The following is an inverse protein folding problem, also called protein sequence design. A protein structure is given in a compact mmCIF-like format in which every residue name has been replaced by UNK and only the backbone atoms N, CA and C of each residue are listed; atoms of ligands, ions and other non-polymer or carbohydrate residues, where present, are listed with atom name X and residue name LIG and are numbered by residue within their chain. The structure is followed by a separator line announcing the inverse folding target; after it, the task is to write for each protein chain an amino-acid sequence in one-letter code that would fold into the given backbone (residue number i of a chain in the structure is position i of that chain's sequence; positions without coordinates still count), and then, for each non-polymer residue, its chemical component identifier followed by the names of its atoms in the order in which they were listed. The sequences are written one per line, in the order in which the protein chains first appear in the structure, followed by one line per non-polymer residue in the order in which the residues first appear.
data_IF_831713631212
#
_entry.id   IF_831713631212
#
_cell.length_a   1.000
_cell.length_b   1.000
_cell.length_c   1.000
_cell.angle_alpha   90.00
_cell.angle_beta   90.00
_cell.angle_gamma   90.00
#
_symmetry.space_group_name_H-M   'P 1'
#
loop_
_entity.id
_entity.type
_entity.pdbx_description
1 polymer ?
#
# COMPACT_ATOMS: atom_id res chain seq x y z
N UNK A 1 -31.82 6.53 28.43
CA UNK A 1 -30.48 6.96 28.03
C UNK A 1 -30.40 6.28 26.54
N UNK A 2 -30.36 6.88 25.63
CA UNK A 2 -30.19 6.31 24.36
C UNK A 2 -28.14 5.64 24.43
N UNK A 3 -27.94 4.65 24.17
CA UNK A 3 -26.80 3.95 24.20
C UNK A 3 -26.44 5.19 23.10
N UNK A 4 -24.94 5.26 23.40
CA UNK A 4 -24.30 6.20 22.17
C UNK A 4 -23.38 5.42 21.27
N UNK A 5 -24.05 5.03 20.26
CA UNK A 5 -22.72 3.92 19.57
C UNK A 5 -21.81 4.66 19.38
N UNK A 6 -20.42 3.77 19.42
CA UNK A 6 -19.32 4.11 19.88
C UNK A 6 -18.50 4.26 18.69
N UNK A 7 -19.37 3.95 17.57
CA UNK A 7 -18.58 3.99 16.20
C UNK A 7 -18.35 5.06 15.42
N UNK A 8 -18.92 6.49 15.58
CA UNK A 8 -18.36 7.73 14.72
C UNK A 8 -17.40 8.28 16.02
N UNK A 9 -16.92 8.40 17.03
CA UNK A 9 -15.79 8.97 17.43
C UNK A 9 -14.52 7.66 17.16
N UNK A 10 -14.87 6.65 17.02
CA UNK A 10 -13.69 5.83 17.15
C UNK A 10 -13.28 5.61 15.50
N UNK A 11 -13.88 6.30 14.38
CA UNK A 11 -13.64 6.64 13.15
C UNK A 11 -12.85 8.26 12.75
N UNK A 12 -13.86 9.08 13.66
CA UNK A 12 -12.77 10.18 13.70
C UNK A 12 -11.60 10.33 14.56
N UNK A 13 -10.95 8.86 15.71
CA UNK A 13 -10.36 9.20 15.77
C UNK A 13 -8.93 8.56 14.99
N UNK A 14 -9.68 7.69 14.14
CA UNK A 14 -8.81 6.94 13.55
C UNK A 14 -8.58 7.60 12.25
N UNK A 15 -8.88 8.43 11.85
CA UNK A 15 -8.48 9.76 10.77
C UNK A 15 -8.32 10.84 11.06
N UNK A 16 -7.87 11.42 12.28
CA UNK A 16 -7.05 12.05 13.15
C UNK A 16 -6.06 11.77 13.26
N UNK A 17 -5.36 10.28 13.65
CA UNK A 17 -4.26 9.38 14.19
C UNK A 17 -3.75 9.11 12.53
N UNK A 18 -4.57 9.16 11.80
CA UNK A 18 -3.73 9.04 10.31
C UNK A 18 -3.28 10.09 9.63
N UNK A 19 -3.92 11.27 9.80
CA UNK A 19 -3.59 13.08 9.39
C UNK A 19 -1.90 13.05 10.18
N UNK A 20 -2.27 12.70 11.77
CA UNK A 20 -0.72 13.43 12.07
C UNK A 20 0.43 12.38 11.70
N UNK A 21 -0.07 11.06 11.22
CA UNK A 21 1.15 10.03 11.10
C UNK A 21 1.43 10.48 9.22
N UNK A 22 0.88 10.69 8.58
CA UNK A 22 0.95 11.35 7.27
C UNK A 22 1.88 13.34 7.38
N UNK A 23 1.46 13.69 8.38
CA UNK A 23 1.59 15.12 8.79
C UNK A 23 3.33 14.83 8.97
N UNK A 24 3.58 13.55 9.84
CA UNK A 24 4.56 13.37 10.43
C UNK A 24 5.78 12.94 9.09
N UNK A 25 5.56 11.78 8.63
CA UNK A 25 5.78 11.66 7.51
C UNK A 25 6.26 12.54 6.84
N UNK A 26 5.44 13.78 6.47
CA UNK A 26 5.75 14.60 5.84
C UNK A 26 7.26 15.58 5.97
N UNK A 27 7.14 16.00 7.23
CA UNK A 27 8.24 16.64 8.29
C UNK A 27 9.60 15.83 8.13
N UNK A 28 9.43 14.36 8.22
CA UNK A 28 10.43 13.58 8.79
C UNK A 28 10.72 13.12 9.89
N UNK A 29 9.59 13.76 10.94
CA UNK A 29 9.72 13.80 12.36
C UNK A 29 7.78 13.31 12.71
N UNK A 30 8.48 12.04 13.42
CA UNK A 30 6.80 11.57 13.74
C UNK A 30 6.56 12.59 15.28
N UNK A 31 5.37 13.42 14.26
CA UNK A 31 4.89 13.93 15.39
C UNK A 31 4.08 13.42 16.84
N UNK A 32 3.87 12.07 16.51
CA UNK A 32 3.14 11.00 17.72
C UNK A 32 3.54 9.31 16.99
N UNK A 33 4.76 8.89 17.42
CA UNK A 33 5.42 7.50 17.15
C UNK A 33 4.26 6.63 16.76
N UNK A 34 3.27 6.12 17.73
CA UNK A 34 2.20 5.48 17.67
C UNK A 34 1.18 6.01 16.92
N UNK A 35 1.08 6.99 15.84
CA UNK A 35 0.06 7.47 15.39
C UNK A 35 -0.88 6.36 14.53
N UNK A 36 0.22 5.80 13.67
CA UNK A 36 -0.20 4.94 12.28
C UNK A 36 -0.58 3.90 13.13
N UNK A 37 -0.46 3.15 14.21
CA UNK A 37 -0.72 1.73 14.96
C UNK A 37 -1.93 2.01 16.30
N UNK A 38 -2.22 3.50 16.03
CA UNK A 38 -3.51 3.95 16.87
C UNK A 38 -4.72 3.94 16.04
N UNK A 39 -4.34 4.54 14.70
CA UNK A 39 -5.19 4.98 13.67
C UNK A 39 -5.50 3.39 12.98
N UNK A 40 -4.51 2.46 13.05
CA UNK A 40 -5.41 0.73 12.68
C UNK A 40 -5.78 -0.51 13.74
N UNK A 41 -5.48 0.45 15.14
CA UNK A 41 -6.26 -0.20 16.30
C UNK A 41 -7.49 0.35 16.27
N UNK A 42 -7.55 1.51 15.94
CA UNK A 42 -9.09 2.32 16.37
C UNK A 42 -9.88 1.40 15.01
N UNK A 43 -9.23 1.27 13.82
CA UNK A 43 -10.25 0.97 12.58
C UNK A 43 -10.47 -0.60 12.70
N UNK A 44 -9.52 -1.36 13.58
CA UNK A 44 -9.64 -2.73 14.27
C UNK A 44 -10.93 -3.03 15.18
N UNK A 45 -10.83 -1.90 16.04
CA UNK A 45 -12.28 -2.02 17.30
C UNK A 45 -13.35 -1.58 16.63
N UNK A 46 -13.68 -0.56 15.73
CA UNK A 46 -14.88 -0.05 15.11
C UNK A 46 -15.35 -1.43 13.77
N UNK A 47 -14.79 -2.27 13.26
CA UNK A 47 -15.15 -3.27 12.31
C UNK A 47 -15.56 -4.09 13.41
N UNK A 48 -14.59 -4.36 14.71
CA UNK A 48 -15.34 -5.75 15.60
C UNK A 48 -16.94 -5.02 16.42
N UNK A 49 -16.63 -3.62 16.65
CA UNK A 49 -17.95 -3.33 17.73
C UNK A 49 -19.29 -3.15 16.12
N UNK A 50 -19.13 -2.34 14.82
CA UNK A 50 -19.99 -2.23 13.82
C UNK A 50 -20.36 -3.25 12.98
N UNK A 51 -20.02 -4.64 13.13
CA UNK A 51 -20.42 -5.81 12.85
C UNK A 51 -19.85 -6.19 11.20
N UNK A 52 -18.89 -6.83 11.19
CA UNK A 52 -18.71 -7.07 9.68
C UNK A 52 -19.93 -7.88 8.82
N UNK A 53 -20.29 -7.92 7.35
CA UNK A 53 -20.86 -8.54 6.63
C UNK A 53 -20.18 -10.37 6.86
N UNK A 54 -20.22 -11.25 6.65
CA UNK A 54 -20.18 -12.72 6.49
C UNK A 54 -19.46 -12.69 5.41
N UNK A 55 -18.25 -13.32 5.59
CA UNK A 55 -17.70 -14.10 6.86
C UNK A 55 -16.81 -12.53 8.18
N UNK A 56 -17.11 -13.02 9.08
CA UNK A 56 -17.20 -11.69 10.36
C UNK A 56 -15.57 -11.36 10.31
N UNK A 57 -14.83 -12.53 10.31
CA UNK A 57 -13.47 -12.31 10.82
C UNK A 57 -12.04 -11.75 9.74
N UNK A 58 -12.73 -11.53 8.29
CA UNK A 58 -11.59 -11.26 7.27
C UNK A 58 -11.30 -9.72 7.19
N UNK A 59 -12.17 -8.61 7.62
CA UNK A 59 -11.29 -7.54 8.13
C UNK A 59 -11.37 -7.39 9.25
N UNK A 60 -11.01 -8.02 10.15
CA UNK A 60 -9.95 -8.09 11.42
C UNK A 60 -8.88 -8.67 11.29
N UNK A 61 -9.02 -9.88 10.68
CA UNK A 61 -7.78 -10.46 9.84
C UNK A 61 -6.99 -9.72 9.37
N UNK A 62 -7.37 -9.08 8.36
CA UNK A 62 -6.99 -8.11 7.18
C UNK A 62 -5.87 -6.86 8.24
N UNK A 63 -6.75 -6.21 9.28
CA UNK A 63 -6.77 -5.36 9.92
C UNK A 63 -5.68 -5.43 10.74
N UNK A 64 -5.06 -6.85 11.33
CA UNK A 64 -4.34 -7.52 12.73
C UNK A 64 -3.48 -8.02 11.86
N UNK A 65 -2.85 -8.23 10.19
CA UNK A 65 -1.59 -8.19 9.64
C UNK A 65 -1.16 -6.39 9.14
N UNK A 66 -1.88 -5.49 9.25
CA UNK A 66 -1.83 -4.71 9.14
C UNK A 66 -0.93 -3.50 10.56
N UNK A 67 -1.61 -3.89 11.17
CA UNK A 67 -1.17 -3.23 12.55
C UNK A 67 -0.24 -4.23 13.14
N UNK A 68 -0.09 -5.57 12.91
CA UNK A 68 1.36 -6.42 13.01
C UNK A 68 2.91 -5.96 12.31
N UNK A 69 2.33 -5.21 10.85
CA UNK A 69 3.45 -4.17 10.13
C UNK A 69 4.00 -3.02 10.75
N UNK A 70 2.11 -2.37 11.05
CA UNK A 70 2.73 -1.13 11.92
C UNK A 70 3.48 -1.09 12.77
N UNK A 71 3.32 -1.91 13.75
CA UNK A 71 3.86 -2.10 14.99
C UNK A 71 5.68 -2.46 14.85
N UNK A 72 5.72 -3.28 13.73
CA UNK A 72 7.61 -3.69 13.11
C UNK A 72 7.70 -2.34 13.11
N UNK A 73 6.69 -1.80 11.83
CA UNK A 73 8.14 -0.52 11.34
C UNK A 73 8.09 0.95 12.18
N UNK A 74 7.39 0.66 13.38
CA UNK A 74 7.33 1.68 14.11
C UNK A 74 9.20 2.18 14.49
N UNK A 75 9.51 3.71 14.30
CA UNK A 75 10.57 3.67 14.24
C UNK A 75 11.47 3.94 15.95
N UNK A 76 12.59 3.32 15.92
CA UNK A 76 13.09 3.39 17.34
C UNK A 76 12.59 4.42 18.31
N UNK A 77 13.42 4.29 19.70
CA UNK A 77 12.73 5.79 20.47
C UNK A 77 14.13 6.51 20.11
N UNK A 78 13.80 8.21 20.42
CA UNK A 78 14.81 8.79 19.88
C UNK A 78 16.10 8.58 21.06
N UNK A 79 17.14 8.58 20.48
CA UNK A 79 18.09 8.40 21.47
C UNK A 79 19.25 7.31 21.31
N UNK A 80 19.00 6.24 20.69
CA UNK A 80 19.08 4.74 20.33
C UNK A 80 19.87 4.33 18.63
N UNK A 81 19.85 5.94 18.15
CA UNK A 81 20.54 5.68 16.24
C UNK A 81 22.02 5.38 16.76
N UNK A 82 22.97 4.37 16.54
CA UNK A 82 23.98 4.25 15.74
C UNK A 82 24.02 4.51 14.19
N UNK A 83 24.03 5.71 13.94
CA UNK A 83 24.92 6.04 12.73
C UNK A 83 26.00 5.87 12.44
N UNK A 84 25.31 4.44 11.38
CA UNK A 84 26.36 3.05 11.03
C UNK A 84 25.82 4.25 9.48
N UNK A 85 26.92 5.00 8.66
CA UNK A 85 26.71 5.37 7.47
C UNK A 85 27.45 3.70 6.53
N UNK A 86 26.59 3.40 5.79
CA UNK A 86 26.85 2.17 5.42
C UNK A 86 27.33 2.48 4.24
N UNK A 87 28.71 3.04 3.80
CA UNK A 87 28.73 2.86 2.33
C UNK A 87 28.95 1.95 1.68
N UNK A 88 27.67 1.09 0.89
CA UNK A 88 27.91 -0.32 0.06
C UNK A 88 28.90 0.38 -0.62
N UNK A 89 30.00 -0.79 -0.54
CA UNK A 89 30.84 -0.44 -1.38
C UNK A 89 30.83 -2.16 -2.38
N UNK A 90 30.05 -1.49 -3.12
CA UNK A 90 30.36 -2.95 -4.30
C UNK A 90 29.72 -4.91 -3.79
N UNK A 91 29.31 -4.30 -3.26
CA UNK A 91 28.40 -5.99 -2.44
C UNK A 91 27.75 -6.53 -3.89
N UNK A 92 28.51 -7.94 -4.27
CA UNK A 92 28.18 -8.41 -4.90
C UNK A 92 26.40 -8.52 -5.05
N UNK A 93 25.14 -8.50 -6.42
CA UNK A 93 24.22 -8.14 -6.42
C UNK A 93 23.32 -9.33 -6.33
N UNK A 94 23.20 -9.49 -4.81
CA UNK A 94 22.37 -10.48 -4.56
C UNK A 94 20.75 -10.38 -5.33
N UNK A 95 20.76 -11.05 -6.09
CA UNK A 95 19.92 -11.16 -6.94
C UNK A 95 17.91 -11.16 -5.72
N UNK A 96 18.17 -11.65 -5.40
CA UNK A 96 16.85 -12.45 -4.48
C UNK A 96 16.58 -11.53 -3.28
N UNK A 97 17.48 -10.43 -3.02
CA UNK A 97 17.46 -9.07 -2.50
C UNK A 97 16.27 -8.14 -2.51
N UNK A 98 16.35 -7.92 -4.07
CA UNK A 98 15.40 -7.05 -4.77
C UNK A 98 13.66 -7.62 -4.46
N UNK A 99 13.81 -8.61 -4.54
CA UNK A 99 12.26 -9.02 -4.29
C UNK A 99 11.84 -9.10 -2.51
N UNK A 100 13.31 -9.20 -2.00
CA UNK A 100 13.08 -9.41 -0.39
C UNK A 100 12.15 -8.09 -0.19
N UNK A 101 13.25 -6.68 -1.19
CA UNK A 101 13.07 -5.35 -0.81
C UNK A 101 11.56 -5.48 -1.28
N UNK A 102 11.13 -5.41 -2.46
CA UNK A 102 9.69 -4.99 -2.69
C UNK A 102 8.76 -5.54 -1.91
N UNK A 103 9.17 -6.95 -1.19
CA UNK A 103 8.12 -7.81 -0.12
C UNK A 103 7.98 -6.88 1.10
N UNK A 104 9.17 -6.63 1.57
CA UNK A 104 9.24 -5.99 3.06
C UNK A 104 8.33 -4.68 2.88
N UNK A 105 8.09 -3.78 1.69
CA UNK A 105 7.46 -2.46 1.84
C UNK A 105 5.64 -2.53 1.56
N UNK A 106 5.04 -4.15 0.77
CA UNK A 106 4.34 -4.38 0.81
C UNK A 106 3.14 -5.70 1.07
N UNK A 107 4.04 -6.31 1.73
CA UNK A 107 3.37 -7.45 1.96
C UNK A 107 2.19 -7.61 2.86
N UNK A 108 2.08 -6.40 4.02
CA UNK A 108 0.97 -6.76 4.90
C UNK A 108 -0.17 -5.96 4.34
N UNK A 109 -0.08 -5.13 3.56
CA UNK A 109 -1.22 -4.71 2.45
C UNK A 109 -1.45 -5.75 1.29
N UNK A 110 -1.02 -6.67 1.00
CA UNK A 110 -0.68 -7.49 -0.15
C UNK A 110 -1.14 -8.61 0.98
N UNK A 111 -1.11 -8.98 1.86
CA UNK A 111 -1.85 -10.34 3.17
C UNK A 111 -3.28 -9.72 3.05
N UNK A 112 -3.46 -8.35 3.08
CA UNK A 112 -4.53 -7.68 3.50
C UNK A 112 -5.65 -7.60 2.35
N UNK A 113 -5.05 -7.51 1.42
CA UNK A 113 -6.08 -7.64 -0.04
C UNK A 113 -6.23 -9.03 -0.34
N UNK A 114 -5.43 -9.61 -0.35
CA UNK A 114 -5.07 -11.46 -0.28
C UNK A 114 -6.63 -11.64 0.49
N UNK A 115 -6.52 -11.61 1.77
CA UNK A 115 -7.66 -12.09 2.68
C UNK A 115 -9.18 -11.64 2.22
N UNK A 116 -8.90 -9.98 2.28
CA UNK A 116 -10.48 -10.27 1.39
C UNK A 116 -10.96 -10.28 0.52
N UNK A 117 -10.15 -10.75 -0.53
CA UNK A 117 -10.26 -10.93 -2.13
C UNK A 117 -10.85 -12.40 -2.23
N UNK A 118 -10.02 -13.22 -1.37
CA UNK A 118 -10.04 -14.43 -0.89
C UNK A 118 -12.24 -14.79 -0.53
N UNK A 119 -11.93 -13.94 0.32
CA UNK A 119 -13.70 -13.91 0.84
C UNK A 119 -14.57 -13.74 -0.23
N UNK A 120 -14.57 -12.17 -1.20
CA UNK A 120 -15.04 -11.62 -1.72
C UNK A 120 -15.27 -12.13 -3.48
N UNK A 121 -14.35 -12.86 -3.71
CA UNK A 121 -14.18 -13.09 -5.26
C UNK A 121 -15.37 -14.26 -5.55
N UNK A 122 -16.16 -15.01 -4.44
CA UNK A 122 -17.21 -16.00 -4.76
C UNK A 122 -18.59 -15.78 -5.66
N UNK A 123 -19.07 -14.76 -5.72
CA UNK A 123 -20.39 -14.49 -6.63
C UNK A 123 -19.91 -14.20 -7.72
N UNK A 124 -18.87 -14.12 -7.82
CA UNK A 124 -18.80 -13.68 -10.09
C UNK A 124 -18.52 -12.52 -10.28
N UNK A 125 -18.24 -12.04 -11.35
CA UNK A 125 -17.55 -11.25 -12.00
C UNK A 125 -18.47 -10.43 -12.96
N UNK A 126 -18.36 -8.87 -12.60
CA UNK A 126 -19.64 -7.82 -13.46
C UNK A 126 -19.10 -7.52 -14.82
N UNK A 127 -19.43 -8.55 -15.51
CA UNK A 127 -18.58 -7.84 -17.15
C UNK A 127 -18.47 -6.45 -17.43
N UNK A 128 -19.54 -4.96 -16.83
CA UNK A 128 -18.62 -3.65 -17.09
C UNK A 128 -17.88 -3.10 -16.32
N UNK A 129 -17.80 -3.76 -15.20
CA UNK A 129 -16.33 -3.58 -13.99
C UNK A 129 -15.35 -4.23 -14.78
N UNK A 130 -15.35 -5.32 -14.62
CA UNK A 130 -14.14 -6.02 -15.25
C UNK A 130 -13.75 -5.45 -16.40
N UNK A 131 -14.13 -4.56 -17.49
CA UNK A 131 -13.71 -3.72 -18.80
C UNK A 131 -12.93 -2.71 -18.08
N UNK A 132 -13.34 -2.04 -17.07
CA UNK A 132 -12.61 -0.82 -16.42
C UNK A 132 -11.46 -1.19 -15.80
N UNK A 133 -11.52 -2.51 -15.10
CA UNK A 133 -10.40 -2.78 -14.34
C UNK A 133 -9.48 -3.57 -14.95
N UNK A 134 -9.73 -4.04 -15.82
CA UNK A 134 -8.22 -4.21 -17.22
C UNK A 134 -7.81 -3.52 -18.00
N UNK A 135 -8.44 -2.34 -18.40
CA UNK A 135 -7.37 -1.23 -18.44
C UNK A 135 -7.09 -0.78 -17.27
N UNK A 136 -7.46 -0.70 -16.09
CA UNK A 136 -6.52 0.09 -14.93
C UNK A 136 -4.96 -1.24 -14.94
N UNK A 137 -5.43 -2.66 -14.96
CA UNK A 137 -4.14 -3.28 -14.91
C UNK A 137 -3.68 -3.33 -15.38
N UNK A 138 -4.01 -3.04 -16.96
CA UNK A 138 -2.84 -2.82 -18.19
C UNK A 138 -2.02 -1.46 -17.83
N UNK A 139 -2.28 -1.12 -17.44
CA UNK A 139 -2.10 0.35 -17.16
C UNK A 139 -0.60 0.31 -16.11
N UNK A 140 -0.84 -0.18 -15.00
CA UNK A 140 -0.10 -1.16 -14.02
C UNK A 140 0.94 -1.55 -14.24
N UNK A 141 0.63 -2.96 -15.21
CA UNK A 141 1.40 -3.76 -15.54
C UNK A 141 2.45 -3.07 -16.89
N UNK A 142 1.89 -1.88 -17.70
CA UNK A 142 2.55 -1.48 -18.54
C UNK A 142 3.38 -0.19 -18.00
N UNK A 143 3.07 0.56 -17.22
CA UNK A 143 4.18 1.10 -15.91
C UNK A 143 5.32 0.56 -15.44
N UNK A 144 4.80 -0.69 -14.82
CA UNK A 144 6.04 -1.29 -14.33
C UNK A 144 7.00 -1.93 -15.62
N UNK A 145 6.03 -2.20 -16.36
CA UNK A 145 6.95 -2.29 -17.79
C UNK A 145 8.13 -1.77 -18.55
N UNK A 146 7.40 -0.42 -18.49
CA UNK A 146 8.49 0.49 -19.36
C UNK A 146 9.98 1.10 -17.94
N UNK A 147 9.19 0.92 -16.93
CA UNK A 147 10.53 1.45 -15.74
C UNK A 147 11.47 0.35 -16.44
N UNK A 148 10.99 -1.08 -15.63
CA UNK A 148 11.80 -2.41 -16.12
C UNK A 148 12.66 -2.48 -17.45
N UNK A 149 11.86 -1.39 -18.51
CA UNK A 149 12.46 -1.35 -19.84
C UNK A 149 13.99 -0.41 -19.76
N UNK A 150 13.71 0.90 -19.28
CA UNK A 150 13.69 2.50 -18.60
C UNK A 150 15.44 1.78 -18.73
N UNK A 151 15.51 1.17 -17.09
CA UNK A 151 16.75 0.55 -16.70
C UNK A 151 17.25 -0.64 -17.32
N UNK A 152 17.00 -1.02 -18.14
CA UNK A 152 17.43 -2.08 -18.51
C UNK A 152 18.38 -1.20 -19.92
N UNK A 153 17.73 -0.06 -20.77
CA UNK A 153 18.34 0.82 -21.44
C UNK A 153 19.49 1.25 -20.95
N UNK A 154 19.41 2.02 -20.04
CA UNK A 154 20.05 3.01 -19.05
C UNK A 154 21.30 1.96 -18.95
N UNK A 155 21.37 0.76 -18.29
CA UNK A 155 22.69 -0.35 -17.97
C UNK A 155 23.21 -0.67 -19.51
N UNK A 156 22.31 -0.82 -20.63
CA UNK A 156 22.98 -1.21 -22.06
C UNK A 156 23.75 -0.04 -22.53
N UNK A 157 23.30 1.18 -21.98
CA UNK A 157 24.16 2.74 -22.91
C UNK A 157 25.25 2.74 -22.25
N UNK A 158 25.86 1.93 -20.82
CA UNK A 158 27.14 2.12 -20.33
C UNK A 158 27.83 1.74 -21.42
N UNK A 159 29.06 2.64 -21.20
CA UNK A 159 30.23 1.99 -22.28
C UNK A 159 31.22 1.42 -20.90
N UNK A 160 31.71 0.24 -20.92
CA UNK A 160 32.33 -0.31 -19.66
C UNK A 160 33.16 -1.35 -20.75
N UNK A 161 34.58 -1.16 -20.17
CA UNK A 161 35.81 -1.45 -20.98
C UNK A 161 35.81 -2.91 -20.29
N UNK A 162 35.25 -3.45 -19.09
CA UNK A 162 36.22 -4.70 -17.90
C UNK A 162 34.55 -5.76 -17.56
N UNK A 163 33.61 -5.14 -17.90
CA UNK A 163 32.23 -6.42 -17.77
C UNK A 163 31.96 -7.95 -18.56
N UNK A 164 32.46 -8.84 -18.42
CA UNK A 164 31.48 -9.69 -19.23
C UNK A 164 30.55 -9.86 -19.31
N UNK A 165 29.75 -10.61 -20.24
CA UNK A 165 28.28 -10.63 -20.63
C UNK A 165 27.43 -11.19 -19.27
N UNK A 166 28.02 -11.77 -18.63
CA UNK A 166 26.81 -11.96 -17.18
C UNK A 166 26.38 -10.82 -16.27
N UNK A 167 27.12 -9.86 -15.87
CA UNK A 167 27.42 -9.30 -14.98
C UNK A 167 26.39 -7.82 -15.44
N UNK A 168 25.63 -8.10 -16.48
CA UNK A 168 24.65 -7.02 -16.89
C UNK A 168 23.35 -7.25 -16.88
N UNK A 169 23.34 -8.48 -16.86
CA UNK A 169 21.72 -9.34 -16.39
C UNK A 169 20.71 -9.13 -15.36
N UNK A 170 22.25 -9.14 -14.18
CA UNK A 170 21.70 -9.14 -12.77
C UNK A 170 20.85 -7.97 -12.00
N UNK A 171 21.76 -7.00 -12.22
CA UNK A 171 20.52 -5.53 -11.90
C UNK A 171 19.36 -5.62 -12.74
N UNK A 172 18.94 -5.82 -13.94
CA UNK A 172 17.73 -6.20 -14.68
C UNK A 172 16.54 -7.25 -14.18
N UNK A 173 17.10 -8.44 -13.83
CA UNK A 173 16.53 -9.61 -13.10
C UNK A 173 16.20 -9.12 -11.77
N UNK A 174 17.65 -8.27 -10.73
CA UNK A 174 17.08 -8.04 -9.15
C UNK A 174 15.85 -7.13 -9.47
N UNK A 175 15.80 -5.71 -10.18
CA UNK A 175 14.74 -4.71 -10.51
C UNK A 175 14.00 -5.47 -10.98
N UNK A 176 13.50 -6.49 -11.85
CA UNK A 176 12.44 -7.32 -12.18
C UNK A 176 11.61 -8.24 -11.20
N UNK A 177 12.63 -8.93 -10.44
CA UNK A 177 11.77 -9.32 -9.08
C UNK A 177 11.69 -8.33 -8.02
N UNK A 178 12.07 -7.47 -7.51
CA UNK A 178 11.57 -6.17 -6.79
C UNK A 178 10.15 -5.79 -6.89
N UNK A 179 9.94 -5.76 -8.39
CA UNK A 179 8.32 -4.62 -9.04
C UNK A 179 8.10 -6.01 -8.83
N UNK A 180 7.66 -7.35 -8.68
CA UNK A 180 6.56 -8.35 -8.84
C UNK A 180 5.90 -8.32 -7.28
N UNK A 181 6.49 -8.24 -6.07
CA UNK A 181 5.36 -8.09 -4.93
C UNK A 181 4.29 -6.74 -5.35
N UNK A 182 5.07 -5.26 -5.49
CA UNK A 182 3.92 -4.12 -5.30
C UNK A 182 2.97 -4.35 -6.59
N UNK A 183 3.66 -5.16 -7.75
CA UNK A 183 2.44 -5.42 -9.08
C UNK A 183 1.42 -6.50 -8.99
N UNK A 184 2.06 -7.64 -7.78
CA UNK A 184 0.83 -8.17 -7.36
C UNK A 184 -0.03 -7.60 -6.47
N UNK A 185 0.38 -6.70 -5.20
CA UNK A 185 -0.85 -5.59 -4.70
C UNK A 185 -1.59 -4.68 -5.52
N UNK A 186 -1.13 -4.23 -6.71
CA UNK A 186 -1.82 -3.62 -7.59
C UNK A 186 -3.05 -4.34 -8.21
N UNK A 187 -3.05 -5.36 -9.01
CA UNK A 187 -3.75 -6.25 -9.83
C UNK A 187 -4.23 -6.81 -8.36
N UNK A 188 -3.86 -7.12 -7.36
CA UNK A 188 -4.95 -8.48 -6.54
C UNK A 188 -6.40 -7.12 -6.05
N UNK A 189 -5.78 -5.68 -5.83
CA UNK A 189 -6.47 -4.46 -5.37
C UNK A 189 -7.60 -4.56 -6.26
N UNK A 190 -6.54 -4.43 -7.47
CA UNK A 190 -7.82 -3.71 -8.59
C UNK A 190 -9.00 -5.49 -8.74
N UNK A 191 -8.63 -6.38 -8.64
CA UNK A 191 -9.51 -8.12 -8.34
C UNK A 191 -10.65 -7.94 -7.06
N UNK A 192 -10.00 -6.82 -6.05
CA UNK A 192 -11.05 -7.12 -4.76
C UNK A 192 -11.88 -5.64 -5.05
N UNK A 193 -11.26 -4.43 -6.07
CA UNK A 193 -12.38 -3.58 -5.85
C UNK A 193 -13.32 -4.01 -7.22
N UNK A 194 -12.99 -5.07 -8.35
CA UNK A 194 -14.05 -5.50 -9.47
C UNK A 194 -15.47 -6.23 -8.05
N UNK A 195 -14.47 -7.28 -7.65
CA UNK A 195 -15.21 -7.98 -6.66
C UNK A 195 -16.12 -7.02 -5.25
N UNK A 196 -15.57 -6.53 -5.07
CA UNK A 196 -16.44 -5.30 -3.95
C UNK A 196 -17.38 -4.19 -4.82
N UNK A 197 -16.83 -4.02 -5.86
CA UNK A 197 -18.25 -3.53 -7.07
C UNK A 197 -19.26 -4.43 -7.76
N UNK A 198 -19.39 -5.24 -7.69
CA UNK A 198 -19.97 -6.38 -7.75
C UNK A 198 -21.30 -6.72 -6.69
N UNK A 199 -20.44 -6.77 -5.68
CA UNK A 199 -21.33 -6.85 -4.54
C UNK A 199 -21.70 -5.44 -4.29
N UNK A 200 -22.18 -4.18 -4.81
CA UNK A 200 -22.62 -3.39 -4.77
C UNK A 200 -21.63 -2.01 -3.51
N UNK A 201 -20.21 -2.59 -2.88
CA UNK A 201 -20.02 -1.95 -2.29
C UNK A 201 -18.55 -1.09 -2.85
N UNK A 202 -19.66 0.14 -3.26
CA UNK A 202 -18.72 1.35 -3.69
C UNK A 202 -17.67 1.63 -3.12
N UNK A 203 -17.77 2.13 -1.47
CA UNK A 203 -16.81 2.70 -0.77
C UNK A 203 -15.58 1.71 -0.33
N UNK A 204 -16.35 0.64 -0.16
CA UNK A 204 -14.96 -0.31 -0.57
C UNK A 204 -14.19 -0.53 -1.79
N UNK A 205 -14.78 -0.78 -2.46
CA UNK A 205 -14.11 -0.35 -3.81
C UNK A 205 -14.00 0.32 -4.15
N UNK A 206 -13.65 1.75 -3.82
CA UNK A 206 -12.64 2.78 -4.10
C UNK A 206 -11.61 2.87 -3.13
N UNK A 207 -11.90 1.95 -1.96
CA UNK A 207 -10.31 2.09 -1.11
C UNK A 207 -9.51 0.70 -1.62
N UNK A 208 -9.95 -0.06 -2.43
CA UNK A 208 -9.38 -0.89 -3.37
C UNK A 208 -8.73 -0.23 -4.38
N UNK A 209 -8.94 0.73 -5.19
CA UNK A 209 -8.75 1.62 -6.36
C UNK A 209 -7.30 2.10 -5.60
N UNK A 210 -7.74 3.06 -4.19
CA UNK A 210 -6.26 3.58 -3.97
C UNK A 210 -5.37 2.97 -3.75
N UNK A 211 -5.91 1.55 -3.25
CA UNK A 211 -4.49 0.66 -2.75
C UNK A 211 -3.46 0.37 -3.99
N UNK A 212 -4.22 -0.04 -5.00
CA UNK A 212 -4.05 -0.32 -6.35
C UNK A 212 -3.41 1.35 -7.13
N UNK A 213 -3.91 2.27 -6.73
CA UNK A 213 -2.98 3.65 -6.97
C UNK A 213 -1.23 3.67 -5.65
N UNK A 214 -1.87 3.31 -4.74
CA UNK A 214 -0.60 2.69 -3.84
C UNK A 214 0.79 2.15 -4.03
N UNK A 215 0.25 1.10 -4.96
CA UNK A 215 1.25 0.41 -5.95
C UNK A 215 2.22 0.85 -6.36
N UNK A 216 2.09 1.91 -7.26
CA UNK A 216 2.77 3.23 -7.75
C UNK A 216 3.72 3.00 -7.23
N UNK A 217 3.75 4.46 -6.37
CA UNK A 217 4.52 4.38 -5.22
C UNK A 217 5.69 3.45 -4.90
N UNK A 218 5.00 2.50 -4.42
CA UNK A 218 6.29 0.94 -3.51
C UNK A 218 7.02 0.14 -4.89
N UNK A 219 5.76 0.56 -6.55
CA UNK A 219 7.07 -0.27 -7.77
C UNK A 219 8.28 0.78 -7.53
N UNK A 220 8.22 2.32 -7.54
CA UNK A 220 9.12 2.91 -7.96
C UNK A 220 10.21 2.96 -6.23
N UNK A 221 9.88 2.75 -5.17
CA UNK A 221 10.41 2.28 -3.76
C UNK A 221 11.43 1.44 -4.20
N UNK A 222 10.39 0.04 -4.42
CA UNK A 222 10.93 -1.29 -4.65
C UNK A 222 12.53 -1.24 -5.82
N UNK A 223 12.33 -0.12 -6.63
CA UNK A 223 13.08 -0.08 -8.15
C UNK A 223 14.19 0.70 -6.86
N UNK A 224 13.99 1.70 -6.46
CA UNK A 224 15.15 2.56 -5.67
C UNK A 224 15.88 1.97 -4.34
N UNK A 225 15.49 1.33 -4.14
CA UNK A 225 15.96 -0.01 -3.20
C UNK A 225 16.97 -1.32 -3.45
N UNK A 226 16.78 -1.18 -5.28
CA UNK A 226 18.03 -2.11 -5.68
C UNK A 226 19.58 -1.10 -5.83
N UNK A 227 20.52 -1.97 -5.53
CA UNK A 227 21.69 -1.46 -5.60
C UNK A 227 22.23 -1.31 -7.33
N UNK A 228 21.36 0.07 -7.90
CA UNK A 228 22.37 0.17 -9.14
C UNK A 228 23.21 0.75 -9.78
N UNK A 229 24.21 0.90 -10.54
CA UNK A 229 25.09 1.56 -10.63
C UNK A 229 24.82 3.04 -10.85
N UNK A 230 26.03 3.83 -10.34
CA UNK A 230 25.59 5.56 -10.29
C UNK A 230 25.18 6.19 -11.08
N UNK A 231 25.32 5.69 -12.72
CA UNK A 231 23.88 6.63 -13.70
C UNK A 231 23.06 6.09 -13.94
N UNK A 232 22.81 4.91 -13.36
CA UNK A 232 21.55 4.22 -13.59
C UNK A 232 20.54 4.26 -12.69
N UNK A 233 21.22 4.64 -11.37
CA UNK A 233 20.53 5.52 -10.19
C UNK A 233 20.61 7.18 -10.92
N UNK A 234 21.21 7.57 -10.88
CA UNK A 234 21.03 9.24 -11.50
C UNK A 234 19.88 9.25 -12.19
N UNK A 235 19.29 8.39 -13.52
CA UNK A 235 18.32 9.19 -14.09
C UNK A 235 16.66 8.12 -13.30
N UNK A 236 17.04 7.79 -12.14
CA UNK A 236 16.31 7.64 -11.10
C UNK A 236 15.97 8.17 -10.09
N UNK A 237 17.30 9.15 -9.97
CA UNK A 237 17.74 9.85 -8.66
C UNK A 237 16.72 11.30 -8.52
N UNK A 238 16.36 11.79 -9.66
CA UNK A 238 15.38 12.56 -9.45
C UNK A 238 14.01 12.34 -8.50
N UNK A 239 13.99 10.99 -8.11
CA UNK A 239 12.98 10.73 -7.26
C UNK A 239 14.05 9.76 -6.18
N UNK A 240 15.57 10.05 -6.07
CA UNK A 240 16.16 9.98 -5.17
C UNK A 240 16.26 10.69 -3.59
N UNK A 241 14.90 10.97 -3.15
CA UNK A 241 15.15 12.00 -2.31
C UNK A 241 15.13 11.19 -0.77
N UNK A 242 15.28 9.91 -0.97
CA UNK A 242 15.22 8.87 0.32
C UNK A 242 16.92 9.03 0.49
N UNK A 243 18.09 9.42 -0.28
CA UNK A 243 19.33 9.62 -0.11
C UNK A 243 19.93 11.31 0.46
N UNK A 244 18.54 11.77 0.05
CA UNK A 244 19.05 13.03 1.38
C UNK A 244 18.35 12.97 2.74
N UNK A 245 19.33 13.38 3.85
CA UNK A 245 18.59 13.30 5.05
C UNK A 245 17.57 14.55 5.09
N UNK A 246 16.36 14.28 5.65
CA UNK A 246 15.69 15.49 5.19
C UNK A 246 15.59 16.28 6.14
N UNK A 247 14.71 17.82 6.08
CA UNK A 247 15.31 18.97 6.81
C UNK A 247 13.57 19.58 6.88
N UNK A 248 13.00 20.47 8.02
CA UNK A 248 12.28 20.95 7.39
C UNK A 248 12.06 21.86 6.35
N UNK A 249 13.14 22.06 5.48
CA UNK A 249 13.24 22.95 4.64
C UNK A 249 13.35 21.73 3.07
N UNK A 250 13.53 20.68 3.39
CA UNK A 250 13.06 19.38 2.71
C UNK A 250 12.24 18.45 2.76
N UNK A 251 10.83 18.71 2.71
CA UNK A 251 10.13 18.09 2.95
C UNK A 251 9.72 16.98 1.86
N UNK A 252 9.18 15.71 2.70
CA UNK A 252 8.68 14.54 2.18
C UNK A 252 7.65 14.50 1.43
N UNK A 253 7.12 15.09 0.20
CA UNK A 253 5.52 14.65 -0.26
C UNK A 253 5.14 13.66 -0.45
N UNK A 254 6.22 12.87 -1.52
CA UNK A 254 5.58 11.34 -2.04
C UNK A 254 5.26 10.56 -1.17
N UNK A 255 6.51 10.37 -0.18
CA UNK A 255 6.12 9.38 1.32
C UNK A 255 5.02 10.22 1.71
N UNK A 256 4.92 11.15 1.97
CA UNK A 256 3.58 11.59 2.95
C UNK A 256 2.68 11.40 2.42
N UNK A 257 1.99 11.36 0.68
CA UNK A 257 0.81 11.47 -0.13
C UNK A 257 0.62 10.02 0.10
N UNK A 258 1.96 9.34 -0.04
CA UNK A 258 1.82 7.12 -0.38
C UNK A 258 1.18 6.97 0.86
N UNK A 259 1.67 7.19 2.07
CA UNK A 259 0.68 6.92 3.08
C UNK A 259 -0.59 8.08 3.35
N UNK A 260 -0.99 8.94 3.14
CA UNK A 260 -1.98 9.55 3.44
C UNK A 260 -3.12 8.71 2.30
N UNK A 261 -2.81 8.51 1.28
CA UNK A 261 -3.83 7.72 0.33
C UNK A 261 -3.77 6.23 0.29
N UNK A 262 -2.65 5.70 1.14
CA UNK A 262 -2.83 3.73 1.96
C UNK A 262 -3.93 4.08 2.81
N UNK A 263 -3.51 5.24 4.00
CA UNK A 263 -4.39 4.82 5.14
C UNK A 263 -6.29 4.99 4.63
N UNK A 264 -5.90 6.36 3.60
CA UNK A 264 -7.47 6.74 3.18
C UNK A 264 -7.92 5.16 2.54
N UNK A 265 -7.85 4.61 2.14
CA UNK A 265 -7.81 3.54 1.28
C UNK A 265 -7.91 2.24 2.38
N UNK A 266 -8.05 1.73 3.63
CA UNK A 266 -7.55 1.44 4.88
C UNK A 266 -9.40 1.73 5.31
N UNK A 267 -9.00 2.83 5.72
CA UNK A 267 -10.37 3.54 6.12
C UNK A 267 -11.83 3.59 5.24
N UNK A 268 -11.15 3.58 4.05
CA UNK A 268 -13.13 3.19 3.03
C UNK A 268 -12.82 1.70 2.84
N UNK A 269 -12.03 0.95 2.72
CA UNK A 269 -12.42 -0.20 3.14
C UNK A 269 -13.36 -0.71 3.80
N UNK A 270 -12.78 -0.33 5.46
CA UNK A 270 -13.23 -1.37 6.72
C UNK A 270 -14.87 -0.28 6.74
N UNK A 271 -14.85 0.91 6.42
CA UNK A 271 -16.21 1.72 6.75
C UNK A 271 -17.02 1.26 5.39
N UNK A 272 -16.66 0.98 4.26
CA UNK A 272 -17.54 0.45 3.05
C UNK A 272 -17.64 -1.17 3.43
N UNK A 273 -17.49 -1.86 4.23
CA UNK A 273 -17.23 -3.09 4.52
C UNK A 273 -18.27 -3.34 5.26
N UNK A 274 -17.98 -2.50 6.88
CA UNK A 274 -19.08 -2.27 7.69
C UNK A 274 -20.52 -1.49 7.63
N UNK A 275 -20.29 -0.61 6.97
CA UNK A 275 -21.43 0.57 7.33
C UNK A 275 -22.74 0.29 6.79
N UNK A 276 -22.92 -1.08 6.11
CA UNK A 276 -23.49 -1.27 5.03
C UNK A 276 -25.22 -2.23 5.54
N UNK A 277 -25.48 -2.12 6.51
CA UNK A 277 -26.82 -1.98 7.15
C UNK A 277 -27.86 -0.49 6.42
N UNK A 278 -27.91 -1.14 5.51
CA UNK A 278 -29.70 -0.44 5.02
C UNK A 278 -30.46 -0.65 6.30
N UNK A 279 -31.10 0.87 6.81
CA UNK A 279 -32.39 0.83 7.27
C UNK A 279 -33.26 -0.01 6.44
N UNK A 280 -33.68 -1.10 6.96
CA UNK A 280 -35.03 -1.65 6.56
C UNK A 280 -35.96 -1.31 6.78
N UNK A 281 -36.83 -0.62 5.25
CA UNK A 281 -37.74 -0.25 4.68
C UNK A 281 -38.84 -0.52 5.42
N UNK A 282 -39.59 0.10 6.53
CA UNK A 282 -40.97 -0.35 7.41
C UNK A 282 -41.75 0.02 6.49
N UNK A 283 -42.31 -1.37 6.00
CA UNK A 283 -43.43 -2.11 5.33
C UNK A 283 -44.51 -0.81 5.99
N UNK A 284 -44.89 -0.44 5.45
CA UNK A 284 -45.93 0.03 5.68
C UNK A 284 -47.20 -0.41 5.34
N UNK A 285 -47.71 -1.35 6.70
CA UNK A 285 -48.93 -2.43 6.52
C UNK A 285 -49.69 -1.49 6.81
N UNK A 286 -50.47 -1.03 5.84
CA UNK A 286 -52.00 -0.09 5.55
C UNK A 286 -52.65 -1.01 6.22
N UNK A 287 -53.70 -0.73 7.09
CA UNK A 287 -55.05 -1.16 8.15
C UNK A 287 -55.63 -1.32 7.25
N UNK A 288 -56.16 -2.62 6.77
CA UNK A 288 -57.31 -2.65 5.67
C UNK A 288 -58.71 -2.50 6.61
N UNK A 289 -59.77 -1.39 6.21
CA UNK A 289 -60.71 -1.05 7.03
C UNK A 289 -61.86 -1.70 6.87
#
# INVERSE_FOLDING_TARGET
MRPVRPGPPLLIGAVAFAGLHAAGVLVAQPVWRYAEVLSLGLLLAYALVSGVPAPRWAVPAALTVLLLDAVRTTPPAPGTERHVLMIERGADLDVPSGFESGLTLCWASLTAVAVLLTVWRRDGWHRRVTAGAAVAALLVAGYAVVRVVDIWLAVRAEPRPYLHGTDSADPVIAVGLAVLPPLALGLTALALATALAGHGRRLASAGAVLLAVVALPYLDASIGAVPLPLYAADRTAMFAGNAITPTLSLPRPVPALTVAVELAAYLLLVVGLTGSRRPTRAVTTEPAG
#
